data_IF_389374148554
#
_entry.id   IF_389374148554
#
_cell.length_a   1.000
_cell.length_b   1.000
_cell.length_c   1.000
_cell.angle_alpha   90.00
_cell.angle_beta   90.00
_cell.angle_gamma   90.00
#
_symmetry.space_group_name_H-M   'P 1'
#
loop_
_entity.id
_entity.type
_entity.pdbx_description
1 polymer ?
#
# COMPACT_ATOMS: atom_id res chain seq x y z
N UNK A 1 -23.83 -8.85 -6.97
CA UNK A 1 -23.67 -7.32 -7.35
C UNK A 1 -23.19 -6.28 -6.45
N UNK A 2 -22.28 -5.57 -6.68
CA UNK A 2 -21.11 -5.08 -6.24
C UNK A 2 -22.08 -4.06 -5.11
N UNK A 3 -21.87 -3.70 -4.16
CA UNK A 3 -21.74 -2.41 -2.72
C UNK A 3 -21.26 -1.69 -3.74
N UNK A 4 -21.14 -0.46 -4.88
CA UNK A 4 -19.94 0.21 -4.70
C UNK A 4 -19.33 1.10 -3.43
N UNK A 5 -18.28 1.36 -3.79
CA UNK A 5 -17.95 2.30 -2.38
C UNK A 5 -18.44 3.25 -2.54
N UNK A 6 -19.28 3.41 -1.54
CA UNK A 6 -20.71 4.10 -1.04
C UNK A 6 -20.03 5.56 -0.76
N UNK A 7 -20.94 6.73 -0.89
CA UNK A 7 -19.99 8.28 -0.38
C UNK A 7 -20.00 8.02 1.67
N UNK A 8 -20.45 7.28 2.06
CA UNK A 8 -19.45 7.08 3.34
C UNK A 8 -18.35 6.55 3.66
N UNK A 9 -17.82 5.60 3.09
CA UNK A 9 -16.89 5.22 2.77
C UNK A 9 -15.55 6.48 2.31
N UNK A 10 -15.92 7.33 1.14
CA UNK A 10 -15.31 8.38 0.83
C UNK A 10 -15.33 9.49 2.32
N UNK A 11 -16.33 9.49 2.82
CA UNK A 11 -16.68 10.71 4.06
C UNK A 11 -15.89 10.07 5.08
N UNK A 12 -15.46 8.57 5.20
CA UNK A 12 -14.50 8.04 6.37
C UNK A 12 -12.96 8.03 5.98
N UNK A 13 -12.85 7.90 4.30
CA UNK A 13 -11.48 7.25 4.23
C UNK A 13 -10.41 8.65 4.70
N UNK A 14 -11.05 9.96 3.67
CA UNK A 14 -10.63 10.79 3.73
C UNK A 14 -10.05 11.82 4.58
N UNK A 15 -11.29 11.51 6.00
CA UNK A 15 -10.46 12.43 6.81
C UNK A 15 -9.40 11.51 7.57
N UNK A 16 -9.57 10.32 7.69
CA UNK A 16 -8.43 8.89 8.03
C UNK A 16 -6.66 9.88 7.77
N UNK A 17 -6.76 9.75 6.38
CA UNK A 17 -5.81 9.97 5.24
C UNK A 17 -5.39 11.45 5.68
N UNK A 18 -6.28 12.60 5.77
CA UNK A 18 -6.28 13.65 6.08
C UNK A 18 -5.24 13.79 7.57
N UNK A 19 -5.92 13.07 8.55
CA UNK A 19 -5.56 13.04 9.89
C UNK A 19 -3.69 12.29 9.84
N UNK A 20 -4.06 11.18 9.43
CA UNK A 20 -2.34 10.46 8.69
C UNK A 20 -1.60 11.52 8.37
N UNK A 21 -2.09 12.51 7.21
CA UNK A 21 -0.50 13.52 6.88
C UNK A 21 -0.72 14.64 7.45
N UNK A 22 -1.93 15.21 7.85
CA UNK A 22 -0.98 15.91 9.26
C UNK A 22 -0.78 16.17 10.39
N UNK A 23 -1.19 14.84 10.95
CA UNK A 23 -0.74 14.68 12.56
C UNK A 23 0.92 14.53 12.90
N UNK A 24 1.61 14.32 11.93
CA UNK A 24 2.78 14.10 11.69
C UNK A 24 3.69 15.07 12.35
N UNK A 25 2.61 16.40 12.66
CA UNK A 25 3.43 17.53 12.83
C UNK A 25 3.30 17.77 14.31
N UNK A 26 2.15 16.67 15.36
CA UNK A 26 2.08 16.75 16.45
C UNK A 26 3.04 16.32 17.67
N UNK A 27 4.07 15.78 16.85
CA UNK A 27 5.11 15.21 17.13
C UNK A 27 6.27 16.06 17.75
N UNK A 28 5.67 17.38 18.31
CA UNK A 28 6.85 18.14 18.62
C UNK A 28 7.33 18.22 19.67
N UNK A 29 7.01 17.46 20.77
CA UNK A 29 7.38 17.26 21.89
C UNK A 29 8.69 16.34 22.47
N UNK A 30 8.87 15.58 20.63
CA UNK A 30 9.65 14.57 20.79
C UNK A 30 10.94 14.95 19.84
N UNK A 31 10.64 16.52 19.40
CA UNK A 31 11.74 17.09 18.84
C UNK A 31 13.26 17.00 19.23
N UNK A 32 13.99 16.39 19.32
CA UNK A 32 15.28 16.48 19.65
C UNK A 32 16.28 17.54 19.20
N UNK A 33 15.94 18.37 19.78
CA UNK A 33 16.73 19.90 19.79
C UNK A 33 18.30 19.72 19.55
N UNK A 34 18.91 18.29 19.80
CA UNK A 34 20.20 18.49 19.71
C UNK A 34 20.58 17.84 18.25
N UNK A 35 20.00 17.36 17.43
CA UNK A 35 20.12 16.77 16.38
C UNK A 35 21.31 17.33 15.36
N UNK A 36 20.98 18.75 15.19
CA UNK A 36 21.54 20.44 14.91
C UNK A 36 22.99 20.05 14.76
N UNK A 37 23.33 19.30 15.90
CA UNK A 37 24.76 19.35 16.37
C UNK A 37 25.99 18.02 15.44
N UNK A 38 24.94 17.69 14.61
CA UNK A 38 26.17 16.50 14.02
C UNK A 38 26.51 17.10 12.00
N UNK A 39 27.82 17.08 12.27
CA UNK A 39 28.30 17.50 10.89
C UNK A 39 28.21 15.91 10.19
N UNK A 40 26.87 15.65 8.96
CA UNK A 40 26.66 14.88 8.52
C UNK A 40 27.03 15.22 6.88
N UNK A 41 28.03 15.15 6.43
CA UNK A 41 28.89 15.71 5.21
C UNK A 41 27.68 14.64 3.93
N UNK A 42 27.06 13.86 4.19
CA UNK A 42 25.96 13.60 2.73
C UNK A 42 24.77 13.22 4.13
N UNK A 43 23.44 14.20 3.79
CA UNK A 43 22.12 14.15 4.39
C UNK A 43 21.59 13.55 3.15
N UNK A 44 21.11 11.87 3.66
CA UNK A 44 19.62 11.44 2.78
C UNK A 44 19.02 11.22 3.90
N UNK A 45 17.51 11.53 3.17
CA UNK A 45 16.36 11.30 3.78
C UNK A 45 15.56 10.17 3.42
N UNK A 46 15.36 9.26 4.31
CA UNK A 46 14.14 8.33 4.01
C UNK A 46 13.26 8.09 4.29
N UNK A 47 12.14 8.29 3.55
CA UNK A 47 10.55 9.31 3.92
C UNK A 47 9.77 8.16 3.75
N UNK A 48 8.51 8.10 4.25
CA UNK A 48 7.76 6.76 3.88
C UNK A 48 6.79 8.71 3.76
N UNK A 49 5.61 8.47 2.16
CA UNK A 49 5.47 9.51 1.65
C UNK A 49 3.96 9.58 2.36
N UNK A 50 3.59 8.73 3.30
CA UNK A 50 2.42 9.36 4.19
C UNK A 50 3.00 9.71 5.50
N UNK A 51 4.48 9.63 5.97
CA UNK A 51 4.60 10.29 6.93
C UNK A 51 4.45 11.91 7.25
N UNK A 52 3.91 12.96 6.16
CA UNK A 52 3.70 13.76 5.82
C UNK A 52 4.84 15.13 5.55
N UNK A 53 3.93 16.33 5.55
CA UNK A 53 4.75 17.56 4.87
C UNK A 53 6.09 17.61 6.31
N UNK A 54 5.79 17.51 7.18
CA UNK A 54 6.31 18.02 8.17
C UNK A 54 8.25 17.23 8.25
N UNK A 55 8.26 15.90 8.17
CA UNK A 55 8.84 14.81 8.03
C UNK A 55 10.22 15.57 6.58
N UNK A 56 9.58 15.77 5.59
CA UNK A 56 10.10 16.90 4.60
C UNK A 56 11.10 18.12 4.93
N UNK A 57 9.70 18.42 5.73
CA UNK A 57 10.41 19.97 6.30
C UNK A 57 11.80 19.47 7.31
N UNK A 58 11.50 18.89 8.00
CA UNK A 58 12.79 18.12 8.80
C UNK A 58 13.99 17.99 7.54
N UNK A 59 13.95 16.90 6.91
CA UNK A 59 14.55 16.52 5.56
C UNK A 59 15.48 17.87 5.27
N UNK A 60 14.26 18.62 5.02
CA UNK A 60 15.31 20.02 3.86
C UNK A 60 16.05 21.20 5.54
N UNK A 61 15.72 20.71 6.72
CA UNK A 61 16.23 21.53 7.76
C UNK A 61 17.73 21.16 7.61
N UNK A 62 18.17 20.14 7.26
CA UNK A 62 19.51 19.24 7.89
C UNK A 62 19.66 19.29 6.30
N UNK A 63 19.70 20.43 5.08
CA UNK A 63 19.78 20.30 3.85
C UNK A 63 19.93 18.36 2.85
N UNK A 64 19.08 17.23 3.58
CA UNK A 64 19.05 15.87 2.74
C UNK A 64 18.50 16.04 1.38
N UNK A 65 19.10 14.95 1.19
CA UNK A 65 18.44 14.92 -0.38
C UNK A 65 17.47 13.70 0.49
N UNK A 66 16.27 13.96 -0.44
CA UNK A 66 14.66 13.14 -0.06
C UNK A 66 14.78 12.14 -1.04
N UNK A 67 14.75 10.55 -0.51
CA UNK A 67 13.83 9.59 -0.99
C UNK A 67 12.73 9.33 -0.40
N UNK A 68 11.80 8.69 -0.76
CA UNK A 68 10.97 8.25 -0.44
C UNK A 68 10.71 6.66 -0.64
N UNK A 69 10.03 6.22 0.07
CA UNK A 69 10.11 4.57 0.68
C UNK A 69 8.37 4.41 0.71
N UNK A 70 8.00 3.82 -0.10
CA UNK A 70 6.55 3.81 0.22
C UNK A 70 6.40 1.81 0.27
N UNK A 71 5.92 1.24 1.55
CA UNK A 71 5.21 0.21 1.91
C UNK A 71 4.23 -0.43 0.79
N UNK A 72 3.39 1.00 0.42
CA UNK A 72 1.61 0.92 -0.30
C UNK A 72 2.50 0.72 -1.75
N UNK A 73 1.44 0.12 -2.40
CA UNK A 73 1.46 0.37 -3.80
C UNK A 73 0.26 1.56 -4.81
N UNK A 74 0.53 2.54 -3.77
CA UNK A 74 -0.76 3.75 -4.01
C UNK A 74 0.01 4.71 -4.87
N UNK A 75 -0.75 4.88 -6.10
CA UNK A 75 -0.70 5.18 -6.95
C UNK A 75 -0.52 7.23 -7.28
N UNK A 76 -1.56 7.44 -6.75
CA UNK A 76 -1.78 9.09 -6.70
C UNK A 76 -0.10 9.51 -5.97
N UNK A 77 0.24 9.82 -5.30
CA UNK A 77 0.93 10.26 -4.46
C UNK A 77 2.78 9.70 -4.96
N UNK A 78 2.40 8.08 -5.31
CA UNK A 78 3.95 7.84 -6.09
C UNK A 78 4.09 8.40 -7.23
N UNK A 79 2.94 8.85 -7.77
CA UNK A 79 3.24 9.56 -9.74
C UNK A 79 2.86 10.84 -9.43
N UNK A 80 2.65 11.61 -8.19
CA UNK A 80 2.97 12.96 -8.29
C UNK A 80 4.28 13.40 -7.85
N UNK A 81 5.00 12.00 -6.72
CA UNK A 81 6.62 12.58 -6.68
C UNK A 81 7.60 12.04 -7.08
N UNK A 82 7.35 10.83 -7.77
CA UNK A 82 8.02 10.93 -9.35
C UNK A 82 7.81 11.28 -10.30
N UNK A 83 7.18 12.36 -10.89
CA UNK A 83 6.23 12.86 -11.68
C UNK A 83 5.57 12.25 -13.12
N UNK A 84 5.33 11.07 -13.04
CA UNK A 84 4.66 9.58 -13.80
C UNK A 84 3.45 10.79 -14.08
N UNK A 85 3.34 10.13 -15.45
CA UNK A 85 2.12 10.30 -16.32
C UNK A 85 0.64 9.54 -15.41
N UNK A 86 -0.30 10.27 -14.86
CA UNK A 86 -1.51 9.71 -13.81
C UNK A 86 -2.63 9.79 -14.86
N UNK A 87 -3.52 8.82 -15.62
CA UNK A 87 -4.43 8.26 -15.95
C UNK A 87 -5.15 8.08 -15.18
N UNK A 88 -6.49 8.66 -14.34
CA UNK A 88 -7.59 8.40 -13.34
C UNK A 88 -8.70 7.28 -14.14
N UNK A 89 -8.49 6.96 -15.38
CA UNK A 89 -9.25 5.98 -15.95
C UNK A 89 -9.12 4.99 -15.75
N UNK A 90 -8.21 4.05 -15.26
CA UNK A 90 -7.16 2.60 -14.83
C UNK A 90 -6.82 3.13 -13.93
N UNK A 91 -5.98 3.93 -13.50
CA UNK A 91 -5.08 4.16 -12.33
C UNK A 91 -5.67 3.91 -11.17
N UNK A 92 -6.07 3.39 -10.31
CA UNK A 92 -6.92 3.69 -8.79
C UNK A 92 -6.55 4.70 -7.79
N UNK A 93 -6.86 5.05 -6.89
CA UNK A 93 -6.21 5.60 -6.48
C UNK A 93 -6.53 5.42 -4.71
N UNK A 94 -6.18 5.98 -4.09
CA UNK A 94 -6.08 5.30 -2.39
C UNK A 94 -7.57 5.27 -1.64
N UNK A 95 -8.20 5.94 -2.23
CA UNK A 95 -10.03 6.16 -2.26
C UNK A 95 -10.92 4.98 -2.66
N UNK A 96 -9.88 4.25 -3.70
CA UNK A 96 -11.20 3.46 -4.78
C UNK A 96 -9.93 2.76 -4.77
N UNK A 97 -9.36 2.04 -4.23
CA UNK A 97 -8.63 0.43 -4.27
C UNK A 97 -8.72 -0.30 -4.75
N UNK A 98 -9.08 -0.37 -6.08
CA UNK A 98 -9.63 -1.42 -7.13
C UNK A 98 -9.12 -1.26 -8.45
N UNK A 99 -8.27 -2.61 -9.08
CA UNK A 99 -7.85 -2.59 -10.48
C UNK A 99 -8.81 -2.72 -11.20
N UNK A 100 -10.38 -2.75 -11.24
CA UNK A 100 -11.50 -2.97 -12.25
C UNK A 100 -12.13 -1.77 -11.81
N UNK A 101 -12.03 -0.75 -12.57
CA UNK A 101 -13.06 0.83 -12.56
C UNK A 101 -14.46 0.37 -13.24
N UNK A 102 -15.29 0.20 -12.74
CA UNK A 102 -16.95 0.76 -13.74
C UNK A 102 -16.57 2.27 -13.77
N UNK A 103 -17.62 2.45 -15.12
CA UNK A 103 -18.31 3.80 -15.32
C UNK A 103 -18.09 5.37 -14.06
N UNK A 104 -18.88 4.39 -12.92
CA UNK A 104 -19.32 5.36 -11.93
C UNK A 104 -17.95 5.46 -11.18
N UNK A 105 -16.76 4.41 -10.92
CA UNK A 105 -16.10 3.84 -10.05
C UNK A 105 -14.75 4.89 -10.60
N UNK A 106 -14.55 4.93 -12.18
CA UNK A 106 -13.94 6.09 -12.80
C UNK A 106 -13.83 7.46 -12.65
N UNK A 107 -15.13 7.95 -12.58
CA UNK A 107 -16.17 9.09 -12.10
C UNK A 107 -15.49 9.35 -10.48
N UNK A 108 -15.43 8.77 -9.60
CA UNK A 108 -15.09 8.94 -8.74
C UNK A 108 -13.47 8.96 -8.29
N UNK A 109 -13.22 8.18 -8.99
CA UNK A 109 -11.61 8.16 -9.30
C UNK A 109 -10.76 9.18 -9.64
N UNK A 110 -11.28 9.98 -10.16
CA UNK A 110 -10.82 11.24 -10.63
C UNK A 110 -11.08 12.26 -10.00
N UNK A 111 -12.25 12.13 -8.84
CA UNK A 111 -12.62 13.12 -7.94
C UNK A 111 -11.51 12.88 -6.79
N UNK A 112 -11.30 11.66 -6.66
CA UNK A 112 -10.51 11.30 -5.37
C UNK A 112 -8.73 11.57 -6.03
N UNK A 113 -8.13 11.29 -6.88
CA UNK A 113 -7.12 11.86 -7.55
C UNK A 113 -6.74 13.61 -7.09
N UNK A 114 -7.75 13.91 -7.69
CA UNK A 114 -7.79 15.21 -7.59
C UNK A 114 -8.15 16.09 -6.71
N UNK A 115 -8.47 15.70 -5.43
CA UNK A 115 -9.18 15.32 -4.16
C UNK A 115 -7.61 15.47 -3.19
N UNK A 116 -6.81 14.11 -3.17
CA UNK A 116 -5.64 14.14 -2.84
C UNK A 116 -4.66 15.16 -3.55
N UNK A 117 -4.50 15.80 -4.46
CA UNK A 117 -3.67 16.72 -5.28
C UNK A 117 -3.87 18.37 -4.54
N UNK A 118 -5.03 18.32 -4.71
CA UNK A 118 -5.67 19.80 -4.01
C UNK A 118 -5.57 19.25 -2.23
N UNK A 119 -5.31 18.66 -1.79
CA UNK A 119 -5.27 18.52 -0.53
C UNK A 119 -3.35 18.27 0.19
N UNK A 120 -2.66 17.61 -0.75
CA UNK A 120 -1.56 18.08 -0.44
C UNK A 120 -0.82 19.31 -1.28
N UNK A 121 -1.41 20.10 -2.15
CA UNK A 121 -1.05 21.71 -2.39
C UNK A 121 -1.65 22.38 -0.83
N UNK A 122 -2.84 21.40 -0.24
CA UNK A 122 -3.21 22.51 0.56
C UNK A 122 -3.23 22.11 2.20
N UNK A 123 -2.11 21.00 2.37
CA UNK A 123 -1.78 20.86 3.71
C UNK A 123 -0.29 21.67 3.77
N UNK A 124 -0.11 22.75 2.65
CA UNK A 124 0.67 23.95 2.83
C UNK A 124 0.07 24.62 3.56
N UNK A 125 -0.96 25.04 3.97
CA UNK A 125 -1.79 25.35 4.66
C UNK A 125 -1.83 25.58 6.32
N UNK A 126 -0.82 25.21 7.00
CA UNK A 126 -0.23 24.84 8.02
C UNK A 126 -0.67 26.38 8.70
N UNK A 127 -1.13 27.34 7.66
CA UNK A 127 -1.31 28.76 8.23
C UNK A 127 -2.67 28.48 8.69
N UNK A 128 -3.23 27.71 8.45
CA UNK A 128 -4.99 27.67 8.92
C UNK A 128 -5.18 26.93 10.72
N UNK A 129 -4.00 26.15 10.91
CA UNK A 129 -3.99 25.58 12.29
C UNK A 129 -3.02 26.66 12.79
N UNK A 130 -2.17 27.68 12.77
CA UNK A 130 -1.16 28.57 12.99
C UNK A 130 0.17 28.27 13.28
N UNK A 131 -0.04 27.36 12.73
CA UNK A 131 1.98 26.80 12.69
C UNK A 131 2.83 27.88 11.48
N UNK A 132 3.28 29.15 11.95
CA UNK A 132 4.49 29.75 11.33
C UNK A 132 5.49 28.78 10.77
N UNK A 133 5.00 28.40 10.14
CA UNK A 133 5.82 27.20 8.65
C UNK A 133 6.76 28.55 8.49
N UNK A 134 8.19 28.79 8.19
CA UNK A 134 9.25 29.29 7.44
C UNK A 134 9.18 29.07 5.88
N UNK A 135 8.40 29.83 4.76
CA UNK A 135 8.18 29.71 3.45
C UNK A 135 7.35 28.32 3.06
N UNK A 136 6.71 28.54 1.99
CA UNK A 136 5.22 27.93 1.18
C UNK A 136 5.89 26.61 0.84
N UNK A 137 7.40 26.53 0.61
CA UNK A 137 7.99 25.46 -0.25
C UNK A 137 8.28 24.33 0.99
N UNK A 138 8.91 24.78 2.22
CA UNK A 138 9.41 23.71 3.40
C UNK A 138 8.69 22.17 3.49
N UNK A 139 7.30 22.73 3.33
CA UNK A 139 6.39 21.14 3.37
C UNK A 139 5.75 20.80 2.55
N UNK A 140 5.75 21.53 1.15
CA UNK A 140 5.29 20.65 -0.01
C UNK A 140 6.28 19.42 -0.09
N UNK A 141 5.15 18.74 -0.95
CA UNK A 141 6.25 17.20 -1.17
C UNK A 141 6.94 17.69 -2.63
N UNK A 142 8.13 17.25 -2.72
CA UNK A 142 9.08 17.70 -4.01
C UNK A 142 8.45 17.09 -5.09
N UNK A 143 8.16 17.44 -5.90
CA UNK A 143 7.94 16.62 -7.27
C UNK A 143 9.06 16.52 -8.06
N UNK A 144 9.04 14.96 -8.97
CA UNK A 144 10.23 14.76 -9.09
C UNK A 144 11.71 14.02 -8.20
N UNK A 145 11.05 13.37 -7.42
CA UNK A 145 12.11 12.98 -6.75
C UNK A 145 11.88 11.30 -6.50
N UNK A 146 13.16 10.37 -6.31
CA UNK A 146 13.06 9.28 -6.22
C UNK A 146 12.14 8.54 -5.38
N UNK A 147 11.54 7.91 -5.68
CA UNK A 147 10.83 6.49 -4.79
C UNK A 147 10.93 5.35 -4.99
N UNK A 148 11.35 4.28 -3.82
CA UNK A 148 11.27 3.54 -3.45
C UNK A 148 10.51 2.18 -2.93
N UNK A 149 9.12 1.49 -3.98
CA UNK A 149 8.31 1.01 -3.54
C UNK A 149 8.30 -0.55 -3.50
N UNK A 150 7.89 -1.02 -2.10
CA UNK A 150 7.35 -2.45 -1.85
C UNK A 150 6.51 -2.96 -3.05
N UNK A 151 6.94 -3.71 -3.77
CA UNK A 151 6.07 -4.07 -5.16
C UNK A 151 7.19 -4.80 -5.90
N UNK A 152 6.29 -5.75 -6.83
CA UNK A 152 6.44 -6.29 -7.62
C UNK A 152 5.83 -6.60 -9.20
N UNK A 153 6.89 -5.92 -10.05
CA UNK A 153 5.81 -5.65 -11.40
C UNK A 153 5.46 -7.22 -12.22
N UNK A 154 5.18 -8.19 -11.32
CA UNK A 154 4.65 -9.35 -12.04
C UNK A 154 3.16 -9.59 -11.33
N UNK A 155 2.95 -8.41 -10.24
CA UNK A 155 1.47 -8.39 -9.58
C UNK A 155 1.01 -7.50 -9.73
N UNK A 156 1.71 -6.44 -10.38
CA UNK A 156 0.97 -5.04 -10.71
C UNK A 156 0.20 -4.72 -12.35
N UNK A 157 -0.85 -3.95 -11.56
CA UNK A 157 -0.87 -3.59 -13.47
C UNK A 157 0.02 -2.90 -13.89
N UNK A 158 0.31 -2.52 -15.74
CA UNK A 158 0.98 -1.89 -16.25
C UNK A 158 0.78 -0.61 -15.74
N UNK A 159 1.36 0.44 -15.10
CA UNK A 159 1.15 1.80 -14.93
C UNK A 159 2.18 2.83 -15.44
N UNK A 160 2.34 3.48 -15.75
CA UNK A 160 3.06 4.75 -16.29
C UNK A 160 4.31 4.76 -15.18
N UNK A 161 5.32 4.82 -15.73
CA UNK A 161 6.06 5.18 -14.58
C UNK A 161 7.45 5.92 -15.36
N UNK A 162 8.13 6.76 -14.53
CA UNK A 162 9.88 7.66 -15.06
C UNK A 162 10.71 6.78 -13.97
N UNK A 163 12.04 7.13 -14.88
CA UNK A 163 12.82 6.37 -13.44
C UNK A 163 13.45 6.58 -12.78
N UNK A 164 12.64 7.68 -11.89
CA UNK A 164 12.77 7.92 -10.79
C UNK A 164 11.82 6.85 -9.58
N UNK A 165 11.24 5.87 -10.22
CA UNK A 165 10.64 5.17 -9.65
C UNK A 165 11.27 3.59 -9.61
N UNK A 166 11.49 2.87 -8.43
CA UNK A 166 12.34 1.86 -8.08
C UNK A 166 11.66 0.72 -7.31
N UNK A 167 11.42 -0.50 -7.90
CA UNK A 167 10.95 -2.10 -7.16
C UNK A 167 11.82 -2.41 -6.25
N UNK A 168 11.25 -2.05 -4.82
CA UNK A 168 12.53 -3.20 -4.05
C UNK A 168 11.60 -4.12 -3.01
N UNK A 169 10.39 -4.69 -3.72
CA UNK A 169 9.91 -5.25 -2.88
C UNK A 169 10.77 -7.01 -2.89
N UNK A 170 11.51 -7.32 -3.84
CA UNK A 170 12.37 -8.51 -3.72
C UNK A 170 13.70 -8.83 -3.23
N UNK A 171 13.98 -7.25 -2.12
CA UNK A 171 14.86 -7.11 -1.62
C UNK A 171 15.42 -7.45 -0.23
N UNK A 172 13.83 -8.03 0.25
CA UNK A 172 13.70 -8.62 1.89
C UNK A 172 14.19 -9.59 2.19
N UNK A 173 15.47 -9.11 3.35
CA UNK A 173 16.95 -10.05 3.45
C UNK A 173 15.86 -11.78 3.96
N UNK A 174 16.77 -12.84 3.51
CA UNK A 174 16.60 -13.99 3.57
C UNK A 174 15.83 -14.09 5.62
N UNK A 175 15.05 -14.42 5.75
CA UNK A 175 14.75 -14.57 6.93
C UNK A 175 15.29 -15.84 7.33
N UNK A 176 16.73 -15.95 7.99
CA UNK A 176 17.26 -17.21 8.80
C UNK A 176 15.77 -17.89 8.68
N UNK A 177 15.69 -19.21 9.28
CA UNK A 177 14.75 -19.87 9.60
C UNK A 177 14.70 -19.86 10.83
N UNK A 178 13.99 -19.21 11.60
CA UNK A 178 13.72 -19.09 12.81
C UNK A 178 13.18 -20.26 13.41
N UNK A 179 13.59 -20.41 14.34
CA UNK A 179 12.86 -22.36 14.27
C UNK A 179 11.42 -22.10 14.32
N UNK A 180 10.89 -22.96 13.77
CA UNK A 180 9.32 -23.52 14.28
C UNK A 180 9.38 -24.58 14.91
N UNK A 181 8.78 -24.06 16.35
CA UNK A 181 8.98 -24.76 17.77
C UNK A 181 8.66 -26.15 17.69
N UNK A 182 9.05 -26.80 18.34
CA UNK A 182 8.82 -28.52 18.50
C UNK A 182 7.01 -28.60 18.27
N UNK A 183 6.36 -27.93 18.83
CA UNK A 183 5.16 -28.84 18.73
C UNK A 183 4.28 -27.72 17.70
N UNK A 184 4.58 -26.46 17.15
CA UNK A 184 4.03 -26.46 15.70
C UNK A 184 4.59 -27.43 14.51
N UNK A 185 5.55 -27.84 14.80
CA UNK A 185 6.71 -28.90 13.78
C UNK A 185 5.87 -29.94 13.53
N UNK A 186 5.58 -30.47 15.04
CA UNK A 186 4.49 -31.90 14.98
C UNK A 186 3.31 -32.03 15.11
N UNK A 187 2.98 -31.06 15.13
CA UNK A 187 1.50 -30.41 14.46
C UNK A 187 1.25 -30.34 13.14
N UNK A 188 2.54 -29.59 12.17
CA UNK A 188 2.18 -30.00 10.89
C UNK A 188 2.51 -30.92 10.16
N UNK A 189 3.26 -31.92 10.58
CA UNK A 189 3.33 -33.39 10.69
C UNK A 189 2.66 -34.20 11.00
N UNK A 190 1.24 -33.68 11.27
CA UNK A 190 0.21 -34.87 11.59
C UNK A 190 -1.06 -34.77 10.81
N UNK A 191 -0.71 -33.87 9.78
CA UNK A 191 -1.61 -33.28 8.93
C UNK A 191 -1.53 -33.19 7.28
N UNK A 192 -2.12 -33.74 6.56
CA UNK A 192 -1.67 -34.04 5.22
C UNK A 192 -1.34 -32.28 4.28
N UNK A 193 -2.02 -31.97 5.05
CA UNK A 193 -2.87 -30.01 4.74
C UNK A 193 -2.99 -29.27 6.18
N UNK A 194 -1.94 -28.43 5.46
CA UNK A 194 -2.10 -27.08 6.98
C UNK A 194 -2.56 -26.23 6.49
N UNK A 195 -3.29 -25.25 7.11
CA UNK A 195 -3.82 -23.70 6.29
C UNK A 195 -3.38 -23.01 7.57
N UNK A 196 -2.72 -21.90 7.31
CA UNK A 196 -2.50 -20.55 8.19
C UNK A 196 -3.37 -19.54 7.91
N UNK A 197 -4.10 -19.43 9.13
CA UNK A 197 -5.40 -18.37 9.55
C UNK A 197 -4.84 -17.22 10.01
N UNK A 198 -4.59 -15.63 9.86
CA UNK A 198 -3.69 -14.96 10.31
C UNK A 198 -4.88 -13.22 9.64
N UNK A 199 -5.02 -12.71 10.89
CA UNK A 199 -5.94 -11.51 10.50
C UNK A 199 -4.38 -10.49 10.62
N UNK A 200 -4.68 -9.40 10.21
CA UNK A 200 -3.91 -8.18 10.27
C UNK A 200 -3.80 -7.55 11.98
N UNK A 201 -2.82 -6.64 12.60
CA UNK A 201 -2.28 -6.27 13.78
C UNK A 201 -3.61 -4.83 13.49
N UNK A 202 -3.99 -4.29 12.80
CA UNK A 202 -4.73 -2.97 12.80
C UNK A 202 -6.27 -3.42 13.06
N UNK A 203 -6.48 -4.45 13.37
CA UNK A 203 -7.97 -4.91 13.47
C UNK A 203 -8.05 -5.11 15.13
N UNK A 204 -7.62 -4.09 16.15
CA UNK A 204 -7.67 -4.16 17.26
C UNK A 204 -7.14 -5.48 18.01
N UNK A 205 -6.18 -5.87 17.70
CA UNK A 205 -4.95 -7.81 18.16
C UNK A 205 -6.40 -8.63 17.91
N UNK A 206 -7.59 -8.29 16.50
CA UNK A 206 -7.90 -9.19 15.96
C UNK A 206 -9.09 -9.29 17.10
N UNK A 207 -9.76 -8.83 17.96
CA UNK A 207 -11.43 -8.74 18.10
C UNK A 207 -12.33 -9.00 17.01
N UNK A 208 -11.99 -10.81 16.20
CA UNK A 208 -12.64 -11.67 16.19
C UNK A 208 -13.85 -11.67 17.12
N UNK A 209 -14.97 -11.07 16.43
CA UNK A 209 -16.25 -11.22 17.77
C UNK A 209 -16.69 -12.15 17.95
N UNK A 210 -17.25 -12.86 18.68
CA UNK A 210 -18.03 -14.09 19.12
C UNK A 210 -18.77 -14.81 18.22
N UNK A 211 -19.31 -14.04 17.72
CA UNK A 211 -19.99 -14.57 16.25
C UNK A 211 -19.24 -15.11 14.97
N UNK A 212 -18.06 -14.04 15.03
CA UNK A 212 -16.56 -14.12 13.51
C UNK A 212 -16.00 -15.48 14.44
N UNK A 213 -15.54 -15.50 15.49
CA UNK A 213 -15.37 -16.82 16.29
C UNK A 213 -15.74 -18.34 15.99
N UNK A 214 -16.86 -18.47 16.75
CA UNK A 214 -18.03 -19.21 16.32
C UNK A 214 -17.70 -19.86 14.28
N UNK A 215 -17.85 -18.89 13.67
CA UNK A 215 -17.85 -19.48 12.14
C UNK A 215 -16.89 -20.22 11.93
N UNK A 216 -15.53 -19.63 12.53
CA UNK A 216 -14.60 -20.42 11.59
C UNK A 216 -14.36 -21.97 12.66
N UNK A 217 -14.30 -21.82 13.90
CA UNK A 217 -14.97 -23.34 14.80
C UNK A 217 -15.79 -24.00 14.00
N UNK A 218 -16.54 -23.64 13.78
CA UNK A 218 -17.43 -24.48 12.73
C UNK A 218 -17.01 -25.29 11.40
N UNK A 219 -16.22 -24.12 10.84
CA UNK A 219 -15.59 -24.42 9.59
C UNK A 219 -14.29 -25.43 9.79
N UNK A 220 -13.93 -25.16 11.11
CA UNK A 220 -12.48 -26.00 11.33
C UNK A 220 -13.23 -27.93 11.64
N UNK A 221 -14.48 -27.33 12.08
CA UNK A 221 -14.78 -28.82 12.33
C UNK A 221 -15.41 -29.96 11.00
N UNK A 222 -15.85 -28.94 10.16
CA UNK A 222 -16.11 -29.47 9.37
C UNK A 222 -15.13 -29.84 8.00
N UNK A 223 -13.77 -29.74 8.43
CA UNK A 223 -12.62 -30.18 7.54
C UNK A 223 -11.46 -30.83 8.80
N UNK A 224 -11.64 -32.41 9.21
CA UNK A 224 -10.84 -32.83 10.13
C UNK A 224 -9.89 -33.45 9.95
N UNK A 225 -9.66 -34.05 8.67
CA UNK A 225 -8.34 -34.12 8.06
C UNK A 225 -7.54 -33.22 7.57
N UNK A 226 -7.91 -31.89 7.42
CA UNK A 226 -6.92 -30.43 7.88
C UNK A 226 -6.45 -29.76 8.78
N UNK A 227 -5.20 -29.39 9.01
CA UNK A 227 -3.97 -28.83 10.32
C UNK A 227 -4.24 -27.16 10.22
N UNK A 228 -5.15 -26.34 10.84
CA UNK A 228 -5.12 -25.27 10.83
C UNK A 228 -4.26 -24.50 12.14
N UNK A 229 -3.54 -23.78 11.75
CA UNK A 229 -2.81 -22.88 12.49
C UNK A 229 -3.49 -21.39 12.38
N UNK A 230 -3.94 -20.76 13.82
CA UNK A 230 -4.74 -20.08 13.34
C UNK A 230 -4.39 -19.05 14.42
N UNK A 231 -2.94 -17.94 13.95
CA UNK A 231 -2.44 -16.62 14.63
C UNK A 231 -3.85 -15.44 15.41
N UNK A 232 -3.61 -16.32 16.44
CA UNK A 232 -4.52 -15.02 17.47
C UNK A 232 -3.85 -15.04 18.88
N UNK A 233 -3.85 -14.19 19.59
CA UNK A 233 -3.46 -13.96 20.96
C UNK A 233 -4.19 -14.97 21.97
N UNK A 234 -5.73 -15.05 21.74
CA UNK A 234 -6.60 -15.40 22.86
C UNK A 234 -7.84 -16.60 22.52
N UNK A 235 -7.57 -17.56 22.55
CA UNK A 235 -8.86 -18.16 22.52
C UNK A 235 -10.22 -17.92 23.57
N UNK A 236 -11.61 -17.85 22.45
CA UNK A 236 -12.69 -17.44 23.41
C UNK A 236 -13.51 -18.74 23.62
N UNK A 237 -13.12 -19.85 22.72
CA UNK A 237 -14.01 -21.04 23.27
C UNK A 237 -12.96 -22.03 22.89
N UNK A 238 -12.90 -23.52 23.32
CA UNK A 238 -12.35 -24.64 23.33
C UNK A 238 -12.66 -25.04 21.38
N UNK A 239 -11.01 -25.05 21.00
CA UNK A 239 -10.63 -25.35 19.62
C UNK A 239 -10.73 -26.53 19.56
N UNK A 240 -11.04 -27.45 18.24
CA UNK A 240 -11.46 -28.36 17.42
C UNK A 240 -9.97 -29.23 17.57
N UNK A 241 -9.73 -30.19 17.82
CA UNK A 241 -7.68 -31.17 18.05
C UNK A 241 -7.25 -30.75 16.27
N UNK A 242 -7.54 -30.32 15.76
CA UNK A 242 -7.40 -29.71 14.11
C UNK A 242 -6.63 -28.75 13.82
N UNK A 243 -7.26 -27.52 15.20
CA UNK A 243 -6.98 -25.92 15.21
C UNK A 243 -5.51 -26.20 16.22
N UNK A 244 -4.47 -25.55 16.21
CA UNK A 244 -3.34 -24.49 16.71
C UNK A 244 -2.91 -23.35 16.63
N UNK A 245 -3.32 -22.69 18.02
CA UNK A 245 -3.41 -21.38 18.26
C UNK A 245 -1.88 -20.99 18.57
N UNK A 246 -1.87 -20.26 17.84
CA UNK A 246 0.17 -19.55 17.80
C UNK A 246 -0.32 -17.92 18.38
N UNK A 247 0.46 -17.09 19.12
CA UNK A 247 0.75 -16.17 19.15
C UNK A 247 1.47 -15.15 17.74
N UNK A 248 2.82 -16.05 17.24
CA UNK A 248 2.99 -15.66 16.33
C UNK A 248 3.77 -16.74 15.24
N UNK A 249 3.49 -16.72 14.22
CA UNK A 249 4.46 -17.67 13.26
C UNK A 249 5.02 -16.42 11.85
N UNK A 250 6.40 -17.23 11.22
CA UNK A 250 6.70 -16.65 9.94
C UNK A 250 5.88 -16.90 9.11
N UNK A 251 5.02 -16.26 8.23
CA UNK A 251 4.02 -16.67 7.24
C UNK A 251 4.38 -16.42 6.09
N UNK A 252 3.73 -17.94 4.82
CA UNK A 252 4.40 -17.92 3.71
C UNK A 252 3.10 -17.83 2.68
N UNK A 253 2.11 -18.34 3.11
CA UNK A 253 1.14 -18.80 2.59
C UNK A 253 -0.42 -17.79 2.81
N UNK A 254 -1.38 -17.52 1.61
CA UNK A 254 -1.89 -16.28 1.63
C UNK A 254 -3.75 -16.86 1.04
N UNK A 255 -4.87 -17.02 2.20
CA UNK A 255 -5.81 -16.88 1.97
C UNK A 255 -6.14 -15.19 2.46
N UNK A 256 -6.64 -14.49 1.24
CA UNK A 256 -7.14 -13.44 1.65
C UNK A 256 -8.41 -13.08 1.72
N UNK A 257 -8.78 -12.23 2.86
CA UNK A 257 -9.74 -11.96 3.43
C UNK A 257 -9.28 -10.30 3.87
N UNK A 258 -9.36 -9.30 2.67
CA UNK A 258 -9.66 -7.86 2.62
C UNK A 258 -10.71 -7.37 3.46
N UNK A 259 -10.43 -6.64 4.47
CA UNK A 259 -11.22 -6.21 5.65
C UNK A 259 -11.12 -4.33 5.40
N UNK A 260 -9.74 -3.86 5.36
CA UNK A 260 -10.21 -2.46 4.43
C UNK A 260 -8.67 -2.00 3.98
N UNK A 261 -9.40 -0.90 3.15
CA UNK A 261 -8.24 0.89 2.68
C UNK A 261 -7.72 -0.27 1.57
N UNK A 262 -6.59 -0.39 1.28
CA UNK A 262 -5.22 -0.64 0.05
C UNK A 262 -5.20 -3.04 0.05
N UNK A 263 -6.01 -3.52 1.12
CA UNK A 263 -6.05 -4.87 1.52
C UNK A 263 -7.34 -5.18 -0.09
N UNK A 264 -8.15 -4.50 -0.05
CA UNK A 264 -9.05 -5.12 -1.40
C UNK A 264 -8.18 -4.84 -2.43
N UNK A 265 -7.70 -3.80 -2.96
CA UNK A 265 -6.75 -3.86 -3.95
C UNK A 265 -5.59 -4.64 -3.98
N UNK A 266 -4.61 -5.32 -2.98
CA UNK A 266 -3.49 -6.56 -2.66
C UNK A 266 -4.35 -7.58 -2.87
N UNK A 267 -5.71 -8.33 -2.66
CA UNK A 267 -6.26 -9.33 -2.82
C UNK A 267 -7.03 -9.58 -4.04
N UNK A 268 -7.34 -8.81 -5.11
CA UNK A 268 -7.48 -8.67 -6.26
C UNK A 268 -6.47 -8.99 -6.85
N UNK A 269 -4.83 -8.45 -6.57
CA UNK A 269 -3.15 -8.41 -7.19
C UNK A 269 -3.03 -10.23 -7.20
N UNK A 270 -3.67 -10.79 -5.81
CA UNK A 270 -3.42 -12.20 -5.38
C UNK A 270 -4.51 -13.25 -6.37
N UNK A 271 -5.78 -13.09 -6.63
CA UNK A 271 -6.92 -13.44 -7.44
C UNK A 271 -6.20 -12.92 -9.01
N UNK A 272 -6.11 -11.76 -9.54
CA UNK A 272 -5.44 -11.70 -10.66
C UNK A 272 -4.01 -12.80 -11.36
N UNK A 273 -3.13 -13.15 -10.02
CA UNK A 273 -2.05 -13.82 -10.16
C UNK A 273 -2.61 -15.58 -9.89
N UNK A 274 -3.55 -15.62 -9.52
CA UNK A 274 -4.50 -17.14 -9.16
C UNK A 274 -3.03 -17.59 -8.15
N UNK A 275 -3.16 -17.18 -7.27
CA UNK A 275 -1.89 -17.43 -5.97
C UNK A 275 -2.96 -17.62 -4.94
N UNK A 276 -3.98 -17.23 -4.73
CA UNK A 276 -5.02 -17.44 -3.71
C UNK A 276 -6.54 -17.11 -4.23
N UNK A 277 -7.06 -17.62 -3.21
CA UNK A 277 -9.09 -16.52 -2.99
C UNK A 277 -9.29 -15.48 -2.31
N UNK A 278 -9.86 -14.95 -3.17
CA UNK A 278 -10.51 -13.55 -1.96
C UNK A 278 -12.09 -14.15 -1.31
N UNK A 279 -12.27 -14.33 -0.38
CA UNK A 279 -13.60 -14.48 0.16
C UNK A 279 -14.14 -12.94 0.88
N UNK A 280 -14.62 -12.18 -0.18
CA UNK A 280 -15.50 -11.29 0.06
C UNK A 280 -15.64 -10.73 0.98
N UNK A 281 -15.67 -10.11 2.06
CA UNK A 281 -16.29 -9.42 3.61
C UNK A 281 -17.86 -9.07 3.56
N UNK A 282 -18.56 -9.82 3.29
CA UNK A 282 -20.46 -9.69 3.34
C UNK A 282 -20.75 -10.63 4.50
N UNK A 283 -21.18 -10.04 5.94
CA UNK A 283 -21.67 -11.53 6.75
C UNK A 283 -21.85 -12.47 6.24
N UNK A 284 -20.35 -13.42 6.66
CA UNK A 284 -20.41 -14.80 5.52
C UNK A 284 -21.12 -15.70 6.76
N UNK A 285 -21.27 -16.83 6.38
CA UNK A 285 -21.31 -17.36 6.99
C UNK A 285 -20.49 -18.92 7.48
N UNK A 286 -20.26 -19.80 8.02
CA UNK A 286 -19.48 -20.99 7.75
C UNK A 286 -19.59 -21.62 6.89
N UNK A 287 -20.61 -21.72 6.37
CA UNK A 287 -20.56 -22.10 4.46
C UNK A 287 -20.02 -21.41 4.32
N UNK A 288 -19.73 -20.10 3.58
CA UNK A 288 -19.13 -19.22 3.08
C UNK A 288 -17.90 -19.78 2.82
N UNK A 289 -17.32 -19.99 4.10
CA UNK A 289 -16.01 -20.29 4.36
C UNK A 289 -15.19 -21.43 4.27
N UNK A 290 -16.22 -22.55 4.16
CA UNK A 290 -16.36 -23.76 4.26
C UNK A 290 -16.23 -24.07 2.50
N UNK A 291 -17.26 -23.33 1.66
CA UNK A 291 -16.96 -23.49 -0.08
C UNK A 291 -15.80 -23.02 -0.39
N UNK A 292 -15.63 -21.88 -0.09
CA UNK A 292 -14.35 -20.79 -0.39
C UNK A 292 -13.25 -22.11 -0.31
N UNK A 293 -13.14 -22.97 0.82
CA UNK A 293 -12.08 -23.76 1.38
C UNK A 293 -12.11 -25.02 0.27
N UNK A 294 -12.98 -25.48 0.13
CA UNK A 294 -13.60 -26.36 -1.06
C UNK A 294 -12.97 -26.14 -2.34
N UNK A 295 -12.87 -24.77 -2.57
CA UNK A 295 -12.83 -24.22 -4.26
C UNK A 295 -11.39 -24.24 -4.57
N UNK A 296 -10.83 -23.79 -3.29
CA UNK A 296 -9.33 -23.90 -3.32
C UNK A 296 -8.55 -25.29 -3.36
N UNK A 297 -9.38 -26.42 -2.81
CA UNK A 297 -8.82 -27.96 -2.87
C UNK A 297 -9.15 -28.60 -4.13
N UNK A 298 -10.82 -27.72 -4.24
CA UNK A 298 -10.73 -28.73 -5.62
C UNK A 298 -10.45 -28.54 -6.78
N UNK A 299 -9.46 -26.85 -7.08
CA UNK A 299 -8.98 -26.44 -7.92
C UNK A 299 -7.31 -27.10 -7.82
N UNK A 300 -7.21 -27.84 -7.04
CA UNK A 300 -6.03 -28.79 -6.77
C UNK A 300 -4.74 -27.88 -6.35
N UNK A 301 -3.67 -28.40 -7.57
CA UNK A 301 -2.43 -28.08 -7.16
C UNK A 301 -2.12 -26.63 -7.92
N UNK A 302 -3.69 -25.64 -8.47
CA UNK A 302 -3.64 -24.54 -9.33
C UNK A 302 -2.94 -23.66 -8.69
N UNK A 303 -3.00 -23.33 -7.87
CA UNK A 303 -2.92 -22.11 -6.89
C UNK A 303 -1.31 -22.47 -6.26
N UNK A 304 -0.94 -23.36 -5.95
CA UNK A 304 0.46 -24.00 -5.83
C UNK A 304 1.57 -23.79 -6.81
N UNK A 305 1.35 -24.36 -7.62
CA UNK A 305 2.45 -24.02 -9.19
C UNK A 305 2.19 -23.06 -9.53
N UNK A 306 1.07 -21.83 -9.15
CA UNK A 306 1.25 -20.28 -9.91
C UNK A 306 2.34 -19.61 -8.77
N UNK A 307 1.53 -19.81 -7.37
CA UNK A 307 2.71 -19.70 -6.60
C UNK A 307 4.17 -19.91 -6.70
N UNK A 308 4.57 -20.93 -7.12
CA UNK A 308 6.04 -21.73 -7.47
C UNK A 308 6.44 -20.99 -8.38
N UNK A 309 5.74 -20.50 -9.09
CA UNK A 309 6.26 -20.17 -10.53
C UNK A 309 6.62 -18.33 -10.41
N UNK A 310 5.80 -18.11 -9.10
CA UNK A 310 5.85 -16.45 -9.08
C UNK A 310 7.05 -16.61 -8.06
N UNK A 311 7.38 -17.07 -7.31
CA UNK A 311 8.81 -17.37 -6.39
C UNK A 311 9.88 -17.42 -7.65
N UNK A 312 9.90 -18.48 -8.46
CA UNK A 312 10.83 -18.55 -9.36
C UNK A 312 11.05 -17.38 -10.33
N UNK A 313 10.13 -16.61 -10.91
CA UNK A 313 9.92 -15.04 -11.20
C UNK A 313 10.61 -14.10 -10.34
N UNK A 314 10.35 -14.23 -9.17
CA UNK A 314 10.84 -13.34 -8.06
C UNK A 314 12.49 -13.79 -8.26
N UNK A 315 12.74 -14.82 -7.87
CA UNK A 315 14.09 -14.85 -7.59
C UNK A 315 15.07 -14.67 -9.08
N UNK A 316 14.39 -15.26 -10.28
CA UNK A 316 15.25 -14.51 -11.35
C UNK A 316 15.32 -13.26 -11.29
N UNK A 317 14.44 -12.19 -10.61
CA UNK A 317 14.94 -10.80 -10.92
C UNK A 317 15.89 -10.22 -9.71
N UNK A 318 15.71 -11.20 -8.96
CA UNK A 318 17.07 -11.25 -7.68
C UNK A 318 18.46 -11.50 -8.57
N UNK A 319 18.24 -12.32 -9.03
CA UNK A 319 20.08 -12.86 -9.22
C UNK A 319 20.34 -12.24 -10.57
N UNK A 320 19.42 -11.27 -11.49
CA UNK A 320 20.04 -10.19 -12.77
C UNK A 320 20.69 -9.31 -12.33
N UNK A 321 20.44 -9.06 -10.52
CA UNK A 321 20.57 -7.69 -10.10
C UNK A 321 19.63 -6.72 -10.75
N UNK A 322 18.67 -6.52 -11.38
CA UNK A 322 17.70 -5.64 -12.08
C UNK A 322 16.94 -5.39 -9.70
N UNK A 323 17.30 -4.33 -9.50
CA UNK A 323 16.43 -3.41 -8.70
C UNK A 323 16.52 -4.30 -6.88
N UNK A 324 17.29 -5.48 -6.60
CA UNK A 324 17.03 -6.08 -5.06
C UNK A 324 18.09 -5.96 -4.43
N UNK A 325 19.64 -5.34 -4.60
CA UNK A 325 20.34 -4.55 -4.33
C UNK A 325 19.65 -3.27 -3.74
N UNK A 326 18.98 -2.84 -2.15
CA UNK A 326 18.93 -1.73 -1.48
C UNK A 326 20.40 -0.64 -1.69
N UNK A 327 21.42 -1.09 -1.40
CA UNK A 327 22.87 -0.95 -1.43
C UNK A 327 23.16 -0.02 -2.71
N UNK A 328 23.01 -1.04 -3.43
CA UNK A 328 23.15 -0.88 -5.25
C UNK A 328 22.38 0.21 -5.49
N UNK A 329 20.90 0.16 -5.23
CA UNK A 329 19.98 1.13 -5.74
C UNK A 329 20.79 2.59 -4.99
N UNK A 330 21.00 2.33 -3.83
CA UNK A 330 21.22 3.60 -3.33
C UNK A 330 22.50 4.32 -3.59
N UNK A 331 23.65 3.38 -4.62
CA UNK A 331 24.83 3.60 -4.24
C UNK A 331 24.78 4.09 -5.70
N UNK A 332 23.82 3.97 -6.69
CA UNK A 332 23.32 3.99 -8.53
C UNK A 332 22.32 5.33 -8.12
N UNK A 333 21.52 5.83 -7.18
CA UNK A 333 21.07 7.05 -6.79
C UNK A 333 21.84 8.31 -6.47
N UNK A 334 22.93 7.83 -5.26
CA UNK A 334 23.76 8.57 -5.05
C UNK A 334 24.87 9.20 -6.13
N UNK A 335 25.46 7.99 -6.33
CA UNK A 335 26.34 8.24 -7.72
C UNK A 335 26.16 9.16 -9.17
N UNK A 336 24.33 8.86 -9.55
CA UNK A 336 24.05 9.43 -10.80
C UNK A 336 23.08 10.52 -10.56
N UNK A 337 22.65 10.92 -9.55
CA UNK A 337 21.98 11.87 -9.19
C UNK A 337 22.63 12.70 -8.09
N UNK A 338 23.38 12.80 -7.49
CA UNK A 338 24.25 13.29 -6.51
C UNK A 338 25.00 14.44 -6.99
N UNK A 339 25.59 14.03 -8.49
CA UNK A 339 27.14 14.68 -8.92
C UNK A 339 26.40 16.08 -9.68
N UNK A 340 25.20 15.62 -10.63
CA UNK A 340 25.07 16.59 -11.62
C UNK A 340 23.55 16.69 -12.64
N UNK A 341 22.78 15.79 -11.88
CA UNK A 341 21.72 15.56 -12.20
C UNK A 341 20.38 16.42 -11.93
N UNK A 342 20.13 17.82 -12.62
CA UNK A 342 18.75 18.65 -12.80
C UNK A 342 17.85 18.37 -13.85
N UNK A 343 18.16 17.05 -14.07
CA UNK A 343 17.31 16.20 -15.25
C UNK A 343 15.73 15.65 -14.83
N UNK A 344 15.96 15.36 -14.18
CA UNK A 344 14.25 15.26 -13.27
C UNK A 344 13.66 16.47 -12.83
N UNK A 345 13.95 17.56 -12.78
CA UNK A 345 13.47 18.72 -12.43
C UNK A 345 12.48 19.08 -13.57
N UNK A 346 11.02 18.73 -13.68
CA UNK A 346 10.17 19.06 -14.80
C UNK A 346 10.17 20.79 -14.51
N UNK A 347 10.53 21.71 -15.51
CA UNK A 347 10.81 23.11 -14.99
C UNK A 347 9.22 23.63 -14.63
N UNK A 348 9.75 23.93 -13.44
CA UNK A 348 8.16 25.63 -12.81
C UNK A 348 7.31 25.39 -13.36
N UNK A 349 7.55 26.26 -14.86
CA UNK A 349 6.58 26.58 -16.07
C UNK A 349 5.21 26.14 -16.27
N UNK A 350 5.42 24.82 -16.24
CA UNK A 350 4.10 23.41 -16.75
C UNK A 350 3.14 23.55 -15.35
N UNK A 351 3.33 23.70 -14.36
CA UNK A 351 2.35 23.33 -13.50
C UNK A 351 2.09 24.70 -11.96
N UNK A 352 1.90 25.47 -12.61
CA UNK A 352 2.40 26.67 -11.19
C UNK A 352 1.02 26.74 -10.37
N UNK A 353 -0.33 26.31 -10.95
CA UNK A 353 -1.71 26.47 -10.14
C UNK A 353 -2.71 24.78 -11.04
N UNK A 354 -2.96 24.70 -9.27
CA UNK A 354 -4.47 23.22 -9.65
C UNK A 354 -5.38 23.55 -11.08
N UNK A 355 -5.09 25.22 -11.67
CA UNK A 355 -6.09 25.57 -12.46
C UNK A 355 -5.75 25.18 -13.76
N UNK A 356 -4.09 25.23 -13.73
CA UNK A 356 -3.66 25.05 -15.13
C UNK A 356 -3.48 23.67 -15.32
N UNK A 357 -3.24 23.13 -14.48
CA UNK A 357 -3.64 21.21 -14.21
C UNK A 357 -4.56 20.79 -14.66
N UNK A 358 -5.48 21.30 -13.65
CA UNK A 358 -6.75 20.48 -14.30
C UNK A 358 -7.48 20.98 -16.17
N UNK A 359 -6.71 21.96 -16.25
CA UNK A 359 -6.85 22.32 -17.51
C UNK A 359 -8.70 23.33 -17.39
N UNK A 360 -8.59 23.73 -16.74
CA UNK A 360 -9.67 24.91 -16.03
C UNK A 360 -10.15 25.93 -16.46
N UNK A 361 -8.94 26.93 -16.96
CA UNK A 361 -8.60 27.68 -18.04
C UNK A 361 -9.48 26.95 -19.65
N UNK A 362 -8.89 26.12 -19.73
CA UNK A 362 -9.71 25.32 -21.32
C UNK A 362 -10.71 25.23 -21.51
N UNK A 363 -11.09 24.21 -20.11
CA UNK A 363 -12.47 23.81 -19.74
C UNK A 363 -13.77 25.26 -19.96
N UNK A 364 -13.17 26.59 -19.35
CA UNK A 364 -14.01 27.67 -19.43
C UNK A 364 -13.73 28.34 -21.08
N UNK A 365 -12.93 28.18 -21.21
CA UNK A 365 -12.89 28.85 -22.88
C UNK A 365 -13.98 28.13 -23.41
N UNK A 366 -13.58 26.71 -23.70
CA UNK A 366 -14.61 25.57 -24.28
C UNK A 366 -16.41 25.98 -24.23
N UNK A 367 -16.19 26.15 -22.77
CA UNK A 367 -17.46 26.66 -22.27
C UNK A 367 -18.61 28.17 -22.85
N UNK A 368 -16.91 28.89 -23.02
CA UNK A 368 -17.42 30.06 -23.12
C UNK A 368 -17.09 29.73 -25.08
N UNK A 369 -16.67 29.25 -25.57
CA UNK A 369 -16.80 28.90 -26.84
C UNK A 369 -17.72 28.28 -27.51
N UNK A 370 -18.79 27.06 -26.55
CA UNK A 370 -19.88 26.81 -27.03
C UNK A 370 -20.85 28.09 -26.81
N UNK A 371 -20.86 28.48 -25.97
CA UNK A 371 -21.90 29.43 -25.75
C UNK A 371 -22.02 30.55 -26.87
N UNK A 372 -20.94 30.80 -27.45
CA UNK A 372 -20.73 31.82 -28.43
C UNK A 372 -21.34 31.05 -29.88
N UNK A 373 -21.05 29.96 -30.38
CA UNK A 373 -21.20 29.63 -31.17
C UNK A 373 -22.70 29.31 -31.41
N UNK A 374 -23.69 29.09 -30.04
CA UNK A 374 -25.16 29.00 -29.65
C UNK A 374 -25.63 30.34 -29.84
N UNK A 375 -25.39 31.53 -29.51
CA UNK A 375 -25.20 32.97 -29.74
C UNK A 375 -25.21 33.77 -31.23
#
# INVERSE_FOLDING_TARGET
>A
MNNPPNISMFLKVVPAIFNALTSSCLLQDSYPTNLGKQNLSKNLALIDPFAGGCSIAIARSFNAKIVFVSALVESSLLQYITAAPLNPSYIMSVVIPTLKLNFFQRSLNIFAHYGIRIFLYQLSLAKIFGYTAPEKDVYLFPESSMAMVNMHKFLEAPIPRTNAYFDIGNSLPKINNNNIDKETKSFIENYEKVILLSFSTFTSDGIVTKELYSKYVEMFQQFPTIGFIWRQKETLEELPKNVLLVSWINQRAIIGIPSQGDQYSNAERIQRAEIGIILKQNKFSSKDLSNALEKILKEGNKHEKNAKRMKEMLEFERIQGLSTDISWTLNKFLKTYTEHFQQFYIPKGNRDSWKTFLYFDWIFIFIVLLILIES
#
